data_IF_236921130232
#
_entry.id   IF_236921130232
#
_cell.length_a   1.000
_cell.length_b   1.000
_cell.length_c   1.000
_cell.angle_alpha   90.00
_cell.angle_beta   90.00
_cell.angle_gamma   90.00
#
_symmetry.space_group_name_H-M   'P 1'
#
loop_
_entity.id
_entity.type
_entity.pdbx_description
1 polymer ?
#
# COMPACT_ATOMS: atom_id res chain seq x y z
N UNK A 1 2.82 0.66 -39.31
CA UNK A 1 2.39 0.51 -37.98
C UNK A 1 2.11 1.54 -37.14
N UNK A 2 1.25 1.33 -36.46
CA UNK A 2 0.89 2.77 -35.71
C UNK A 2 1.92 2.86 -34.79
N UNK A 3 2.24 3.70 -34.15
CA UNK A 3 2.89 4.53 -33.58
C UNK A 3 3.17 3.65 -32.06
N UNK A 4 2.19 3.56 -31.45
CA UNK A 4 1.74 2.40 -30.58
C UNK A 4 2.16 1.16 -30.31
N UNK A 5 1.97 0.81 -31.19
CA UNK A 5 3.12 -0.51 -31.59
C UNK A 5 4.41 -0.68 -30.89
N UNK A 6 4.96 0.25 -31.58
CA UNK A 6 6.37 0.40 -31.32
C UNK A 6 6.94 -0.49 -30.33
N UNK A 7 6.02 0.41 -29.20
CA UNK A 7 6.39 0.06 -28.00
C UNK A 7 5.39 -0.94 -27.10
N UNK A 8 5.12 -1.66 -27.67
CA UNK A 8 4.61 -3.14 -26.92
C UNK A 8 4.89 -3.63 -25.96
N UNK A 9 4.99 -4.34 -24.98
CA UNK A 9 5.79 -5.73 -24.30
C UNK A 9 5.98 -4.75 -22.90
N UNK A 10 7.28 -5.49 -22.08
CA UNK A 10 7.32 -5.21 -20.71
C UNK A 10 8.88 -4.30 -20.63
N UNK A 11 9.36 -3.45 -19.50
CA UNK A 11 10.22 -2.62 -20.01
C UNK A 11 10.51 -1.97 -18.37
N UNK A 12 11.84 -2.44 -18.50
CA UNK A 12 12.14 -2.79 -16.55
C UNK A 12 13.08 -1.06 -16.79
N UNK A 13 13.42 -0.65 -15.87
CA UNK A 13 14.78 -0.04 -15.19
C UNK A 13 14.71 0.30 -13.44
N UNK A 14 16.33 0.13 -13.25
CA UNK A 14 16.69 -0.33 -12.01
C UNK A 14 17.43 1.17 -11.78
N UNK A 15 17.59 1.85 -10.82
CA UNK A 15 18.46 2.67 -9.85
C UNK A 15 19.76 2.66 -9.95
N UNK A 16 20.30 1.64 -10.80
CA UNK A 16 21.54 1.58 -10.39
C UNK A 16 22.26 1.33 -9.25
N UNK A 17 21.41 0.48 -8.60
CA UNK A 17 21.91 0.03 -7.73
C UNK A 17 21.58 -1.43 -7.20
N UNK A 18 20.41 -1.51 -7.78
CA UNK A 18 19.66 -2.29 -7.74
C UNK A 18 18.79 -3.44 -6.45
N UNK A 19 18.57 -2.12 -6.39
CA UNK A 19 17.36 -2.11 -4.89
C UNK A 19 16.22 -1.57 -5.51
N UNK A 20 16.08 -0.52 -6.30
CA UNK A 20 14.82 -0.15 -6.64
C UNK A 20 14.45 -0.58 -8.43
N UNK A 21 13.36 -1.04 -8.35
CA UNK A 21 12.69 -1.36 -10.30
C UNK A 21 11.77 -0.38 -10.11
N UNK A 22 11.66 0.03 -11.30
CA UNK A 22 10.29 0.13 -12.14
C UNK A 22 10.36 -0.46 -13.35
N UNK A 23 8.77 -1.14 -13.40
CA UNK A 23 8.43 -1.92 -14.64
C UNK A 23 7.07 -1.27 -15.34
N UNK A 24 7.10 -1.03 -16.33
CA UNK A 24 5.89 -1.02 -17.72
C UNK A 24 5.48 -2.09 -18.44
N UNK A 25 4.84 -2.31 -18.41
CA UNK A 25 3.96 -3.08 -19.66
C UNK A 25 3.34 -2.37 -20.02
N UNK A 26 3.31 -2.70 -21.73
CA UNK A 26 2.71 -2.20 -22.55
C UNK A 26 1.47 -2.87 -23.71
N UNK A 27 0.38 -2.93 -23.58
CA UNK A 27 0.06 -3.44 -24.27
C UNK A 27 -0.87 -3.37 -25.86
N UNK A 28 -0.82 -4.28 -26.73
CA UNK A 28 -1.30 -3.80 -27.86
C UNK A 28 -2.98 -2.99 -28.16
N UNK A 29 -3.78 -2.87 -27.39
CA UNK A 29 -4.85 -2.45 -27.10
C UNK A 29 -4.76 -1.43 -26.28
N UNK A 30 -3.70 -0.40 -26.46
CA UNK A 30 -3.01 0.83 -25.63
C UNK A 30 -3.47 0.90 -23.96
N UNK A 31 -3.68 -0.11 -23.52
CA UNK A 31 -3.19 -0.27 -22.23
C UNK A 31 -1.96 -0.09 -21.83
N UNK A 32 -1.81 0.09 -20.45
CA UNK A 32 -0.63 -0.46 -20.07
C UNK A 32 -0.60 -0.82 -18.30
N UNK A 33 0.25 -1.25 -17.73
CA UNK A 33 0.63 -1.61 -16.13
C UNK A 33 1.71 -0.69 -15.41
N UNK A 34 1.67 -0.62 -14.89
CA UNK A 34 3.04 0.19 -13.98
C UNK A 34 3.43 -0.29 -13.04
N UNK A 35 4.32 -0.75 -12.12
CA UNK A 35 4.67 -1.13 -11.01
C UNK A 35 5.94 -0.47 -10.49
N UNK A 36 6.54 -0.07 -8.99
CA UNK A 36 7.65 0.14 -8.92
C UNK A 36 7.95 -0.59 -7.24
N UNK A 37 9.00 -0.88 -7.02
CA UNK A 37 9.02 -0.70 -5.69
C UNK A 37 10.79 -1.64 -5.62
N UNK A 38 10.66 -2.34 -4.57
CA UNK A 38 11.76 -2.44 -4.22
C UNK A 38 11.61 -4.20 -3.11
N UNK A 39 12.93 -4.47 -2.68
CA UNK A 39 13.33 -5.62 -1.82
C UNK A 39 12.52 -6.17 -0.76
N UNK A 40 11.04 -4.85 -0.62
CA UNK A 40 9.85 -5.28 0.33
C UNK A 40 8.77 -5.55 -0.49
N UNK A 41 8.63 -5.82 -1.87
CA UNK A 41 7.80 -5.72 -2.58
C UNK A 41 7.66 -4.52 -3.52
N UNK A 42 6.42 -4.72 -3.96
CA UNK A 42 5.95 -3.60 -4.49
C UNK A 42 5.44 -2.12 -3.94
N UNK A 43 6.16 -0.93 -3.89
CA UNK A 43 5.69 0.28 -2.93
C UNK A 43 4.62 1.08 -4.08
N UNK A 44 4.56 1.27 -5.37
CA UNK A 44 3.36 1.78 -6.22
C UNK A 44 2.81 1.17 -7.43
N UNK A 45 1.61 1.49 -7.71
CA UNK A 45 1.38 0.37 -8.54
C UNK A 45 0.01 1.25 -9.44
N UNK A 46 0.23 0.77 -11.32
CA UNK A 46 -0.53 1.86 -11.85
C UNK A 46 -1.60 1.15 -12.90
N UNK A 47 -2.48 1.44 -13.45
CA UNK A 47 -3.04 0.85 -14.70
C UNK A 47 -4.01 2.22 -15.56
N UNK A 48 -3.47 1.52 -16.83
CA UNK A 48 -4.80 3.00 -17.43
C UNK A 48 -4.19 2.55 -19.25
N UNK A 49 -4.96 3.73 -19.97
CA UNK A 49 -4.67 3.94 -21.28
C UNK A 49 -3.55 4.89 -21.46
N UNK A 50 -2.26 4.36 -22.47
CA UNK A 50 -1.58 5.19 -22.70
C UNK A 50 -1.68 5.58 -24.52
N UNK A 51 -1.10 7.06 -24.67
CA UNK A 51 -1.41 7.45 -25.94
C UNK A 51 0.51 8.12 -26.11
N UNK A 52 0.30 7.71 -27.72
CA UNK A 52 1.88 8.54 -28.01
C UNK A 52 1.37 9.50 -28.97
N UNK A 53 0.99 10.81 -28.79
CA UNK A 53 0.77 12.15 -29.52
C UNK A 53 2.07 12.92 -29.83
N UNK A 54 2.46 13.47 -31.28
CA UNK A 54 3.70 14.05 -31.62
C UNK A 54 4.94 13.12 -30.88
N UNK A 55 5.82 13.72 -30.16
CA UNK A 55 7.28 13.35 -29.52
C UNK A 55 6.91 13.13 -28.27
N UNK A 56 5.24 13.00 -27.58
CA UNK A 56 5.31 12.83 -25.96
C UNK A 56 4.64 11.27 -25.87
N UNK A 57 5.09 10.82 -25.14
CA UNK A 57 3.98 9.44 -24.30
C UNK A 57 3.25 10.29 -23.40
N UNK A 58 2.09 9.47 -23.23
CA UNK A 58 1.07 10.03 -22.24
C UNK A 58 0.45 8.67 -21.50
N UNK A 59 0.52 8.57 -20.12
CA UNK A 59 0.58 7.97 -19.30
C UNK A 59 -1.37 8.38 -18.54
N UNK A 60 -2.41 8.00 -18.94
CA UNK A 60 -2.99 8.14 -17.83
C UNK A 60 -4.05 7.12 -17.30
N UNK A 61 -3.46 7.31 -16.02
CA UNK A 61 -3.43 6.06 -14.65
C UNK A 61 -5.70 5.56 -14.59
N UNK A 62 -6.42 5.92 -15.55
CA UNK A 62 -7.76 5.62 -14.95
C UNK A 62 -7.87 4.21 -14.75
N UNK A 63 -7.49 3.32 -15.00
CA UNK A 63 -8.07 1.94 -14.85
C UNK A 63 -7.51 1.70 -13.50
N UNK A 64 -6.48 2.32 -12.63
CA UNK A 64 -6.25 1.52 -11.64
C UNK A 64 -7.76 1.04 -10.35
N UNK A 65 -7.16 -0.32 -10.01
CA UNK A 65 -7.91 -0.43 -9.35
C UNK A 65 -7.68 -0.26 -7.94
N UNK A 66 -8.37 0.14 -6.76
CA UNK A 66 -7.99 0.64 -5.50
C UNK A 66 -8.48 -0.79 -4.64
N UNK A 67 -7.67 -0.88 -3.69
CA UNK A 67 -6.77 -2.19 -2.60
C UNK A 67 -8.30 -1.20 -1.43
N UNK A 68 -8.78 -1.58 -0.70
CA UNK A 68 -9.49 -1.93 0.23
C UNK A 68 -8.45 -1.96 1.60
N UNK A 69 -8.32 -0.70 2.28
CA UNK A 69 -7.26 -1.23 3.55
C UNK A 69 -8.19 -1.68 4.44
N UNK A 70 -7.43 -2.15 5.40
CA UNK A 70 -8.16 -3.18 6.82
C UNK A 70 -8.93 -1.85 7.39
N UNK A 71 -9.93 -1.97 8.54
CA UNK A 71 -10.96 -1.56 8.75
C UNK A 71 -11.22 -1.53 10.56
N UNK A 72 -12.21 -1.61 10.78
CA UNK A 72 -12.80 -1.96 12.28
C UNK A 72 -13.99 -1.58 12.50
N UNK A 73 -14.66 -1.91 13.68
CA UNK A 73 -15.84 -1.25 14.23
C UNK A 73 -15.12 -1.68 15.80
N UNK A 74 -15.85 -0.49 16.63
CA UNK A 74 -15.86 -0.41 18.01
C UNK A 74 -17.16 -0.64 18.39
N UNK A 75 -17.07 -0.82 20.06
CA UNK A 75 -18.14 -0.59 20.79
C UNK A 75 -17.39 -0.26 22.00
N UNK A 76 -17.72 1.59 22.73
CA UNK A 76 -17.42 1.76 23.93
C UNK A 76 -17.81 1.43 25.04
N UNK A 77 -17.42 1.65 26.07
CA UNK A 77 -17.78 1.56 27.78
C UNK A 77 -17.55 2.23 28.67
N UNK A 78 -18.00 2.37 29.61
CA UNK A 78 -17.69 2.99 30.88
C UNK A 78 -17.78 2.28 32.17
N UNK A 79 -17.31 2.50 32.89
CA UNK A 79 -17.07 2.23 34.43
C UNK A 79 -16.21 2.98 35.69
N UNK A 80 -16.07 2.66 36.75
CA UNK A 80 -15.62 3.66 37.57
C UNK A 80 -14.14 2.60 38.36
N UNK A 81 -13.71 1.87 37.19
CA UNK A 81 -12.08 1.22 37.78
C UNK A 81 -11.12 2.51 37.06
N UNK A 82 -10.34 2.03 37.75
CA UNK A 82 -8.90 3.38 37.84
C UNK A 82 -7.95 2.64 36.15
N UNK A 83 -8.46 2.00 35.30
CA UNK A 83 -8.04 1.27 34.33
C UNK A 83 -9.16 1.19 32.91
N UNK A 84 -8.33 1.50 31.83
CA UNK A 84 -9.67 0.93 31.13
C UNK A 84 -8.55 -0.39 30.17
N UNK A 85 -9.46 -1.40 29.74
CA UNK A 85 -9.36 -2.38 29.10
C UNK A 85 -9.51 -1.97 27.83
N UNK A 86 -8.38 -2.17 26.45
CA UNK A 86 -8.77 -2.80 24.94
C UNK A 86 -8.51 -4.02 24.56
N UNK A 87 -10.06 -4.57 24.09
CA UNK A 87 -10.18 -5.61 23.94
C UNK A 87 -10.22 -5.70 22.55
N UNK A 88 -8.91 -6.25 21.35
CA UNK A 88 -8.96 -6.60 19.94
C UNK A 88 -9.37 -8.10 19.57
N UNK A 89 -10.56 -8.22 19.37
CA UNK A 89 -10.85 -9.29 18.37
C UNK A 89 -10.10 -9.22 16.60
N UNK A 90 -8.92 -9.95 16.20
CA UNK A 90 -8.51 -9.25 15.06
C UNK A 90 -8.55 -10.66 14.08
N UNK A 91 -9.14 -10.50 12.75
CA UNK A 91 -9.83 -11.05 11.58
C UNK A 91 -9.06 -10.95 10.33
N UNK A 92 -9.05 -12.00 9.19
CA UNK A 92 -8.81 -11.71 8.11
C UNK A 92 -10.42 -11.45 7.94
N UNK A 93 -10.50 -11.07 6.42
CA UNK A 93 -11.64 -10.86 5.65
C UNK A 93 -13.12 -11.84 5.66
N UNK A 94 -12.47 -13.09 5.56
CA UNK A 94 -12.78 -14.20 6.15
C UNK A 94 -13.61 -14.25 7.35
N UNK A 95 -13.57 -13.52 8.56
CA UNK A 95 -13.77 -13.52 9.36
C UNK A 95 -12.83 -14.95 10.47
N UNK A 96 -11.77 -15.47 9.76
CA UNK A 96 -10.87 -16.39 10.22
C UNK A 96 -10.09 -15.40 11.42
N UNK A 97 -9.80 -15.92 12.41
CA UNK A 97 -9.20 -15.12 13.56
C UNK A 97 -7.58 -15.28 12.97
N UNK A 98 -6.56 -14.27 13.02
CA UNK A 98 -5.18 -14.17 13.03
C UNK A 98 -4.56 -14.29 13.96
N UNK A 99 -3.63 -15.04 13.99
CA UNK A 99 -2.76 -15.33 15.38
C UNK A 99 -1.38 -14.40 15.16
N UNK A 100 -0.43 -14.51 16.42
CA UNK A 100 0.82 -13.43 16.53
C UNK A 100 0.60 -12.32 15.85
N UNK A 101 -0.76 -11.35 16.09
CA UNK A 101 -0.60 -10.31 15.51
C UNK A 101 -0.40 -9.31 16.56
N UNK A 102 1.02 -8.54 16.01
CA UNK A 102 1.96 -7.28 16.67
C UNK A 102 0.69 -6.51 17.45
N UNK A 103 -0.16 -6.45 18.06
CA UNK A 103 -0.47 -4.96 18.58
C UNK A 103 0.55 -4.19 20.03
N UNK A 104 0.78 -2.79 19.04
CA UNK A 104 1.29 -2.23 20.15
C UNK A 104 0.25 -0.48 20.38
N UNK A 105 0.50 -0.05 21.69
CA UNK A 105 -0.16 1.15 21.63
C UNK A 105 1.06 2.55 22.15
N UNK A 106 0.74 3.61 21.45
CA UNK A 106 1.75 4.89 21.40
C UNK A 106 0.45 5.64 22.07
N UNK A 107 1.57 6.89 22.78
CA UNK A 107 2.19 6.95 23.46
C UNK A 107 2.50 5.91 24.82
N UNK A 108 1.74 4.81 25.13
CA UNK A 108 2.33 4.16 26.17
C UNK A 108 3.31 3.24 26.48
N UNK A 109 4.11 2.92 25.20
CA UNK A 109 4.57 1.94 24.97
C UNK A 109 4.70 0.58 25.42
N UNK A 110 3.64 0.04 25.53
CA UNK A 110 2.72 -1.03 25.75
C UNK A 110 2.66 -1.96 24.37
N UNK A 111 2.73 -3.11 24.32
CA UNK A 111 2.31 -4.20 23.32
C UNK A 111 2.04 -5.38 23.56
N UNK A 112 1.17 -6.08 22.84
CA UNK A 112 0.53 -7.64 23.08
C UNK A 112 0.90 -8.25 21.65
N UNK A 113 0.75 -9.51 21.64
CA UNK A 113 0.34 -10.25 20.63
C UNK A 113 -1.31 -10.94 20.55
N UNK A 114 -1.63 -11.45 19.52
CA UNK A 114 -2.94 -11.91 19.53
C UNK A 114 -2.60 -13.34 19.81
N UNK A 115 -4.32 -14.19 20.39
CA UNK A 115 -4.10 -15.15 20.36
C UNK A 115 -4.47 -16.59 19.49
N UNK A 116 -4.77 -17.43 19.40
CA UNK A 116 -4.94 -18.51 18.49
C UNK A 116 -6.06 -18.08 18.04
N UNK A 117 -7.10 -17.37 18.66
CA UNK A 117 -8.78 -17.13 18.80
C UNK A 117 -8.38 -15.24 17.75
N UNK A 118 -7.64 -14.84 18.05
CA UNK A 118 -7.61 -13.75 17.43
C UNK A 118 -7.67 -12.75 18.44
N UNK A 119 -7.55 -12.81 19.79
CA UNK A 119 -7.72 -12.14 20.77
C UNK A 119 -6.41 -11.16 21.40
N UNK A 120 -6.43 -9.96 21.17
CA UNK A 120 -5.33 -8.88 21.96
C UNK A 120 -6.14 -8.53 23.15
N UNK A 121 -5.27 -8.57 24.12
CA UNK A 121 -6.01 -7.52 25.20
C UNK A 121 -5.18 -6.57 25.72
N UNK A 122 -4.89 -5.16 25.47
CA UNK A 122 -4.15 -4.18 26.19
C UNK A 122 -5.01 -3.28 27.36
N UNK A 123 -4.35 -3.56 28.84
CA UNK A 123 -4.85 -2.23 30.13
C UNK A 123 -3.64 -1.82 30.05
N UNK A 124 -4.78 -0.08 30.41
CA UNK A 124 -3.90 1.34 31.13
C UNK A 124 -4.91 1.53 32.12
N UNK A 125 -3.70 2.43 32.85
CA UNK A 125 -4.13 3.18 33.83
C UNK A 125 -5.20 4.54 32.95
N UNK A 126 -6.64 4.88 33.31
CA UNK A 126 -7.40 5.74 33.17
C UNK A 126 -7.00 7.11 33.13
N UNK A 127 -6.78 7.92 31.95
CA UNK A 127 -6.05 9.38 32.41
C UNK A 127 -7.33 10.16 31.12
N UNK A 128 -7.24 12.02 31.80
CA UNK A 128 -8.07 12.71 31.28
C UNK A 128 -7.16 13.16 30.39
N UNK A 129 -6.92 13.12 28.98
CA UNK A 129 -6.27 13.91 27.90
C UNK A 129 -6.76 14.45 27.09
N UNK A 130 -6.04 14.94 26.12
CA UNK A 130 -6.45 15.77 24.94
C UNK A 130 -6.62 14.77 23.96
N UNK A 131 -5.37 14.27 23.74
CA UNK A 131 -4.66 13.24 23.08
C UNK A 131 -5.32 12.21 22.79
N UNK A 132 -4.60 11.27 21.58
CA UNK A 132 -4.86 10.01 21.55
C UNK A 132 -4.11 8.86 21.65
N UNK A 133 -4.67 7.74 22.13
CA UNK A 133 -3.64 6.58 22.28
C UNK A 133 -4.35 5.63 21.02
N UNK A 134 -3.02 5.60 20.34
CA UNK A 134 -2.91 4.57 19.01
C UNK A 134 -2.81 3.60 19.45
N UNK A 135 -3.53 2.70 18.81
CA UNK A 135 -3.42 1.25 18.91
C UNK A 135 -2.85 1.02 17.39
N UNK A 136 -2.01 0.33 17.03
CA UNK A 136 -1.49 -0.04 15.88
C UNK A 136 -1.51 -1.89 16.18
N UNK A 137 -2.03 -2.46 14.71
CA UNK A 137 -1.98 -3.67 14.64
C UNK A 137 -1.38 -3.86 13.22
N UNK A 138 -0.39 -5.02 13.40
CA UNK A 138 0.62 -5.06 12.72
C UNK A 138 0.93 -6.83 12.09
N UNK A 139 0.95 -6.88 10.70
CA UNK A 139 1.44 -8.23 10.61
C UNK A 139 2.07 -8.77 9.34
N UNK A 140 2.65 -10.02 8.84
CA UNK A 140 3.44 -9.64 7.84
C UNK A 140 2.81 -9.63 6.45
N UNK A 141 2.32 -8.84 5.47
CA UNK A 141 1.75 -9.01 4.27
C UNK A 141 0.42 -8.94 4.25
N UNK A 142 0.23 -7.72 5.60
CA UNK A 142 -1.06 -6.86 5.65
C UNK A 142 -0.94 -6.00 6.51
N UNK A 143 -1.97 -5.16 5.38
CA UNK A 143 -2.15 -3.70 5.37
C UNK A 143 -2.08 -3.07 7.00
N UNK A 144 -1.12 -2.55 7.27
CA UNK A 144 -1.38 -1.95 9.15
C UNK A 144 -2.13 -1.15 8.99
N UNK A 145 -2.84 -1.63 10.23
CA UNK A 145 -4.31 -0.54 11.04
C UNK A 145 -3.96 0.31 11.73
N UNK A 146 -4.41 1.55 11.64
CA UNK A 146 -4.12 2.67 13.07
C UNK A 146 -5.51 3.05 13.97
N UNK A 147 -5.52 2.58 15.06
CA UNK A 147 -6.83 2.89 15.85
C UNK A 147 -6.77 4.02 16.83
N UNK A 148 -7.66 5.06 17.06
CA UNK A 148 -7.09 6.47 18.05
C UNK A 148 -8.70 6.08 18.74
N UNK A 149 -8.03 6.44 20.06
CA UNK A 149 -8.81 6.19 21.20
C UNK A 149 -8.51 6.58 21.90
N UNK A 150 -9.64 6.97 22.97
CA UNK A 150 -9.93 7.97 24.34
C UNK A 150 -8.77 7.28 25.34
N UNK A 151 -8.19 7.75 25.92
CA UNK A 151 -7.36 7.33 27.19
C UNK A 151 -8.45 6.95 28.50
N UNK A 152 -9.21 7.26 28.82
CA UNK A 152 -10.18 7.22 29.96
C UNK A 152 -11.96 6.52 29.55
N UNK A 153 -11.54 5.63 28.14
CA UNK A 153 -12.92 4.81 27.90
C UNK A 153 -12.57 3.07 27.38
N UNK A 154 -13.32 2.60 27.83
CA UNK A 154 -13.02 0.80 27.39
C UNK A 154 -13.53 0.90 26.13
N UNK A 155 -12.77 -0.25 25.61
CA UNK A 155 -12.97 -0.77 24.10
C UNK A 155 -12.92 -2.31 23.70
N UNK A 156 -14.16 -2.56 23.27
CA UNK A 156 -14.29 -4.29 22.26
C UNK A 156 -14.08 -3.76 20.79
N UNK A 157 -13.20 -3.91 20.37
CA UNK A 157 -12.70 -3.81 18.77
C UNK A 157 -12.75 -5.14 17.84
N UNK A 158 -13.66 -5.09 16.66
CA UNK A 158 -13.21 -6.27 15.85
C UNK A 158 -12.61 -5.61 14.53
N UNK A 159 -11.12 -5.39 14.44
CA UNK A 159 -10.50 -5.89 13.53
C UNK A 159 -10.13 -6.78 12.07
N UNK A 160 -10.65 -6.13 11.07
CA UNK A 160 -10.35 -6.52 10.06
C UNK A 160 -9.17 -6.38 8.77
N UNK A 161 -8.50 -7.37 8.66
CA UNK A 161 -6.98 -7.23 8.10
C UNK A 161 -7.02 -7.58 6.91
N UNK A 162 -6.90 -6.73 5.83
CA UNK A 162 -6.68 -7.22 4.53
C UNK A 162 -5.11 -7.66 4.10
N UNK A 163 -4.88 -8.45 3.48
CA UNK A 163 -3.78 -9.01 2.20
C UNK A 163 -3.21 -7.94 1.70
N UNK A 164 -1.73 -7.79 2.12
CA UNK A 164 -0.93 -6.76 1.39
C UNK A 164 0.18 -7.62 0.63
N UNK A 165 0.49 -6.79 -0.39
CA UNK A 165 2.01 -8.02 -1.26
C UNK A 165 3.29 -6.94 -0.57
N UNK A 166 3.29 -6.34 0.26
CA UNK A 166 3.91 -5.64 0.73
C UNK A 166 4.11 -5.72 2.13
N UNK A 167 5.10 -6.04 2.60
CA UNK A 167 5.55 -6.23 4.06
C UNK A 167 5.94 -4.93 5.00
N UNK A 168 5.60 -4.77 6.33
CA UNK A 168 5.45 -3.65 7.10
C UNK A 168 4.86 -2.79 6.70
N UNK A 169 4.12 -2.55 5.72
CA UNK A 169 2.99 -0.89 5.54
C UNK A 169 1.99 -1.51 5.50
N UNK A 170 1.36 -0.20 5.05
CA UNK A 170 -0.16 -0.42 4.23
C UNK A 170 -0.38 -1.17 2.78
N UNK A 171 -1.01 -1.05 2.11
CA UNK A 171 -1.51 -1.21 0.99
C UNK A 171 0.03 -0.45 0.01
N UNK A 172 0.69 -1.23 -1.20
CA UNK A 172 1.06 -0.26 -2.26
C UNK A 172 0.37 0.81 -2.60
N UNK A 173 1.02 2.47 -3.23
CA UNK A 173 0.28 3.27 -3.02
C UNK A 173 -0.53 3.18 -4.68
N UNK A 174 -1.55 3.12 -4.99
CA UNK A 174 -2.23 3.43 -6.30
C UNK A 174 -2.52 4.68 -6.81
N UNK A 175 -1.57 4.99 -8.09
CA UNK A 175 -1.59 5.98 -8.70
C UNK A 175 -2.86 6.05 -9.57
N UNK A 176 -3.73 6.69 -9.03
CA UNK A 176 -5.19 6.42 -9.84
C UNK A 176 -5.39 8.18 -10.12
N UNK A 177 -6.36 8.32 -11.61
CA UNK A 177 -6.78 9.86 -12.27
C UNK A 177 -5.68 10.67 -12.15
N UNK A 178 -4.53 10.34 -12.39
CA UNK A 178 -3.24 11.24 -13.19
C UNK A 178 -2.93 10.90 -14.17
N UNK A 179 -2.36 12.03 -14.98
CA UNK A 179 -1.76 12.08 -16.06
C UNK A 179 -0.53 12.46 -16.20
N UNK A 180 0.51 11.28 -16.54
CA UNK A 180 1.96 11.24 -16.88
C UNK A 180 2.48 11.38 -18.16
N UNK A 181 3.02 12.69 -18.47
CA UNK A 181 3.78 12.88 -19.36
C UNK A 181 5.42 12.65 -20.11
N UNK A 182 5.68 11.83 -20.60
CA UNK A 182 7.01 11.94 -21.05
C UNK A 182 7.29 12.57 -22.61
N UNK A 183 8.41 13.33 -22.65
CA UNK A 183 8.99 13.30 -23.97
C UNK A 183 9.72 11.95 -24.69
N UNK A 184 9.38 11.19 -25.49
CA UNK A 184 10.06 10.22 -26.29
C UNK A 184 11.48 11.08 -26.82
N UNK A 185 12.72 10.69 -27.10
CA UNK A 185 13.72 11.04 -27.02
C UNK A 185 14.06 9.95 -28.43
N UNK A 186 13.47 8.48 -28.30
CA UNK A 186 14.44 7.52 -28.59
C UNK A 186 13.53 6.24 -28.40
N UNK A 187 13.25 5.72 -29.53
CA UNK A 187 12.68 4.06 -29.59
C UNK A 187 13.40 3.29 -30.20
N UNK A 188 13.53 2.24 -29.34
CA UNK A 188 14.07 0.95 -30.25
C UNK A 188 13.57 -0.27 -29.55
N UNK A 189 14.16 -1.39 -30.81
CA UNK A 189 13.39 -2.69 -30.44
C UNK A 189 14.13 -2.98 -28.62
N UNK A 190 15.61 -2.72 -28.40
CA UNK A 190 16.00 -2.96 -27.13
C UNK A 190 15.36 -1.69 -25.51
N UNK A 191 15.21 -0.88 -26.14
CA UNK A 191 14.51 0.03 -25.12
C UNK A 191 13.93 1.32 -25.81
N UNK A 192 13.20 2.18 -24.66
CA UNK A 192 12.69 3.69 -24.54
C UNK A 192 13.49 4.23 -24.06
N UNK A 193 13.91 5.42 -24.60
CA UNK A 193 14.69 6.45 -24.03
C UNK A 193 13.59 7.67 -23.51
N UNK A 194 13.18 8.20 -22.86
CA UNK A 194 12.28 9.26 -22.13
C UNK A 194 12.69 10.31 -21.75
N UNK A 195 12.09 11.70 -21.34
CA UNK A 195 12.85 12.73 -20.29
C UNK A 195 11.49 13.11 -19.67
N UNK A 196 11.70 13.14 -18.58
CA UNK A 196 10.59 13.86 -18.00
C UNK A 196 11.46 14.75 -16.82
N UNK A 197 10.49 15.94 -16.79
CA UNK A 197 11.29 17.30 -15.96
C UNK A 197 12.94 17.96 -16.10
N UNK A 198 13.51 17.27 -17.36
CA UNK A 198 14.81 17.23 -17.83
C UNK A 198 15.60 16.42 -17.00
N UNK A 199 15.38 14.68 -16.74
CA UNK A 199 15.64 13.80 -16.35
C UNK A 199 15.54 12.90 -17.49
N UNK A 200 16.38 12.33 -18.28
CA UNK A 200 16.56 11.41 -18.99
C UNK A 200 16.19 9.71 -17.88
N UNK A 201 14.91 9.00 -18.66
CA UNK A 201 14.60 7.84 -18.22
C UNK A 201 14.81 7.13 -19.21
N UNK A 202 15.84 5.79 -18.96
CA UNK A 202 15.93 4.51 -19.74
C UNK A 202 15.24 3.19 -19.77
N UNK A 203 14.06 3.53 -20.33
CA UNK A 203 13.19 1.91 -20.05
C UNK A 203 13.73 0.92 -20.88
N UNK A 204 14.60 -0.59 -20.26
CA UNK A 204 15.19 -1.38 -20.92
C UNK A 204 13.78 -2.21 -21.26
N UNK A 205 13.96 -3.22 -22.69
CA UNK A 205 12.98 -4.35 -22.78
C UNK A 205 13.13 -5.34 -22.57
N UNK A 206 12.31 -5.97 -21.53
CA UNK A 206 12.85 -7.43 -21.13
C UNK A 206 12.65 -8.51 -22.08
N UNK A 207 13.45 -9.50 -22.55
CA UNK A 207 13.00 -10.39 -23.57
C UNK A 207 11.89 -11.49 -22.84
N UNK A 208 11.18 -11.58 -23.29
CA UNK A 208 10.32 -13.09 -23.23
C UNK A 208 11.19 -14.17 -23.45
#
# INVERSE_FOLDING_TARGET
MPAQQKINGKYSMVDGTGYFWTDYTFDINSTFTFEEGGDLGTESYGQGHYTIKNDSLFLNYDLTELKEESYFKAKKYYNFKDSIQIKLNIYNYNHEPLYNMQVYAFPKRKSTESDKNGLAVLKFKKEKRKDKLEIHIDGEFLAKQIIYLDFDINYNIDVFMNESVIQGFGHPEAIKNQIDRFKIIEISEKYIRLENNNKEIKLIKMLQ
#
